data_IF_920914951356
#
_entry.id   IF_920914951356
#
_cell.length_a   1.000
_cell.length_b   1.000
_cell.length_c   1.000
_cell.angle_alpha   90.00
_cell.angle_beta   90.00
_cell.angle_gamma   90.00
#
_symmetry.space_group_name_H-M   'P 1'
#
loop_
_entity.id
_entity.type
_entity.pdbx_description
1 polymer ?
#
# COMPACT_ATOMS: atom_id res chain seq x y z
N UNK A 1 -6.05 30.40 -23.97
CA UNK A 1 -6.94 29.73 -23.19
C UNK A 1 -7.38 28.90 -23.09
N UNK A 2 -6.63 28.20 -22.01
CA UNK A 2 -7.01 26.48 -21.87
C UNK A 2 -6.53 26.74 -20.05
N UNK A 3 -7.48 27.66 -19.29
CA UNK A 3 -7.17 26.89 -17.88
C UNK A 3 -7.44 25.28 -17.33
N UNK A 4 -6.30 24.83 -16.99
CA UNK A 4 -5.96 23.85 -16.49
C UNK A 4 -6.80 23.19 -15.66
N UNK A 5 -7.97 22.65 -15.73
CA UNK A 5 -8.88 21.88 -15.12
C UNK A 5 -7.87 21.14 -13.89
N UNK A 6 -7.78 22.10 -12.48
CA UNK A 6 -6.91 21.31 -11.23
C UNK A 6 -7.95 19.86 -11.13
N UNK A 7 -7.70 18.61 -11.30
CA UNK A 7 -8.21 17.37 -11.04
C UNK A 7 -8.13 17.41 -9.93
N UNK A 8 -9.29 16.82 -9.08
CA UNK A 8 -9.21 17.40 -7.73
C UNK A 8 -9.13 15.59 -7.47
N UNK A 9 -7.95 15.20 -7.17
CA UNK A 9 -6.78 14.51 -6.79
C UNK A 9 -7.88 13.36 -5.60
N UNK A 10 -8.02 12.61 -5.30
CA UNK A 10 -9.10 11.70 -4.43
C UNK A 10 -8.08 11.66 -3.29
N UNK A 11 -8.56 12.05 -1.92
CA UNK A 11 -7.96 12.64 -0.68
C UNK A 11 -6.88 11.63 -0.14
N UNK A 12 -7.43 10.30 -0.04
CA UNK A 12 -6.81 9.31 1.07
C UNK A 12 -7.76 8.51 0.59
N UNK A 13 -7.00 6.69 -0.15
CA UNK A 13 -6.95 5.72 -0.22
C UNK A 13 -6.35 4.66 0.67
N UNK A 14 -7.12 3.66 1.05
CA UNK A 14 -6.82 2.08 1.88
C UNK A 14 -7.21 1.34 0.63
N UNK A 15 -5.79 0.84 0.62
CA UNK A 15 -5.85 -0.85 -1.03
C UNK A 15 -5.72 -1.98 0.20
N UNK A 16 -5.95 -3.16 0.08
CA UNK A 16 -6.20 -4.16 0.86
C UNK A 16 -5.68 -5.20 0.17
N UNK A 17 -4.45 -5.70 -0.05
CA UNK A 17 -3.52 -6.96 -1.08
C UNK A 17 -3.38 -8.05 -0.61
N UNK A 18 -3.28 -8.88 -1.42
CA UNK A 18 -2.15 -9.91 -0.67
C UNK A 18 -1.31 -9.78 -1.52
N UNK A 19 -0.43 -8.88 -2.93
CA UNK A 19 0.77 -8.87 -3.37
C UNK A 19 2.15 -8.46 -2.45
N UNK A 20 2.75 -9.09 -1.99
CA UNK A 20 4.10 -8.82 -0.76
C UNK A 20 4.93 -8.26 -1.74
N UNK A 21 5.09 -8.66 -2.92
CA UNK A 21 6.29 -8.12 -4.22
C UNK A 21 6.10 -6.48 -3.86
N UNK A 22 5.49 -5.56 -3.07
CA UNK A 22 5.77 -4.05 -3.38
C UNK A 22 6.09 -3.91 -2.28
N UNK A 23 7.26 -5.09 -1.27
CA UNK A 23 8.37 -4.82 0.02
C UNK A 23 9.34 -4.98 -0.84
N UNK A 24 9.45 -5.45 -1.89
CA UNK A 24 10.70 -5.65 -2.71
C UNK A 24 11.24 -4.94 -3.84
N UNK A 25 11.87 -3.77 -3.64
CA UNK A 25 12.40 -2.77 -4.34
C UNK A 25 12.59 -2.77 -5.71
N UNK A 26 13.08 -3.79 -5.79
CA UNK A 26 13.82 -4.92 -7.25
C UNK A 26 12.71 -5.28 -8.13
N UNK A 27 11.54 -5.55 -7.67
CA UNK A 27 10.22 -5.48 -8.46
C UNK A 27 9.35 -4.48 -8.98
N UNK A 28 9.13 -4.44 -10.10
CA UNK A 28 7.95 -3.51 -11.04
C UNK A 28 6.63 -3.39 -10.44
N UNK A 29 6.34 -4.14 -9.33
CA UNK A 29 5.15 -4.02 -8.89
C UNK A 29 5.47 -3.05 -7.85
N UNK A 30 6.54 -2.47 -7.16
CA UNK A 30 7.25 -1.47 -6.36
C UNK A 30 6.92 -0.48 -6.86
N UNK A 31 7.19 -0.13 -7.70
CA UNK A 31 7.74 1.64 -8.71
C UNK A 31 6.05 1.45 -9.35
N UNK A 32 5.31 0.77 -9.81
CA UNK A 32 3.99 0.85 -10.03
C UNK A 32 3.12 1.15 -8.86
N UNK A 33 3.21 0.99 -7.04
CA UNK A 33 2.72 1.40 -6.17
C UNK A 33 2.86 3.13 -6.44
N UNK A 34 4.44 3.20 -6.51
CA UNK A 34 5.02 4.75 -6.71
C UNK A 34 4.21 5.31 -7.62
N UNK A 35 4.27 5.21 -8.58
CA UNK A 35 3.46 5.82 -10.16
C UNK A 35 1.61 6.05 -9.07
N UNK A 36 0.94 4.75 -8.74
CA UNK A 36 -0.35 5.43 -8.24
C UNK A 36 -0.42 5.95 -7.21
N UNK A 37 1.30 6.76 -6.21
CA UNK A 37 0.48 7.73 -5.94
C UNK A 37 0.36 9.23 -6.06
N UNK A 38 1.01 9.32 -7.50
CA UNK A 38 0.62 10.38 -7.90
C UNK A 38 -0.74 10.68 -8.41
N UNK A 39 -1.72 9.86 -8.10
CA UNK A 39 -2.90 10.21 -8.49
C UNK A 39 -3.69 10.49 -7.87
N UNK A 40 -3.29 10.06 -6.29
CA UNK A 40 -4.10 10.50 -5.35
C UNK A 40 -3.19 11.61 -4.14
N UNK A 41 -3.89 11.66 -2.81
CA UNK A 41 -2.82 12.70 -1.81
C UNK A 41 -2.52 11.56 -0.81
N UNK A 42 -2.57 10.24 -0.41
CA UNK A 42 -2.47 9.72 0.20
C UNK A 42 -2.48 7.88 -0.27
N UNK A 43 -1.61 7.40 -0.25
CA UNK A 43 -2.25 5.70 -0.71
C UNK A 43 -1.64 4.91 1.11
N UNK A 44 -2.13 3.98 1.69
CA UNK A 44 -2.56 3.44 2.49
C UNK A 44 -2.47 1.42 1.91
N UNK A 45 -1.84 1.20 2.05
CA UNK A 45 -1.52 -0.52 1.29
C UNK A 45 -1.71 -1.63 2.31
N UNK A 46 -2.58 -1.96 2.94
CA UNK A 46 -2.15 -3.35 4.09
C UNK A 46 -2.31 -4.47 2.86
N UNK A 47 -1.39 -5.30 3.94
CA UNK A 47 -0.35 -6.18 2.66
C UNK A 47 -0.82 -7.63 3.58
N UNK A 48 -1.51 -8.37 3.20
CA UNK A 48 -1.38 -10.08 3.82
C UNK A 48 -0.35 -10.75 4.05
N UNK A 49 0.36 -10.71 4.97
CA UNK A 49 1.54 -11.45 4.92
C UNK A 49 1.36 -12.22 6.23
N UNK A 50 2.31 -13.52 6.07
CA UNK A 50 2.82 -14.10 7.76
C UNK A 50 3.90 -13.76 8.20
N UNK A 51 3.96 -13.47 9.91
CA UNK A 51 4.99 -12.93 10.53
C UNK A 51 6.22 -13.61 10.04
N UNK A 52 6.12 -14.85 9.80
CA UNK A 52 7.83 -15.32 9.12
C UNK A 52 8.24 -14.51 8.14
N UNK A 53 7.72 -14.01 7.08
CA UNK A 53 8.11 -13.23 5.97
C UNK A 53 8.98 -12.34 6.72
N UNK A 54 8.85 -11.83 7.96
CA UNK A 54 9.95 -10.50 8.57
C UNK A 54 9.89 -9.23 7.67
N UNK A 55 8.75 -8.99 7.55
CA UNK A 55 8.20 -8.03 6.61
C UNK A 55 8.34 -6.84 7.42
N UNK A 56 8.34 -5.51 7.22
CA UNK A 56 8.08 -4.73 7.70
C UNK A 56 7.36 -3.33 7.05
N UNK A 57 6.72 -2.48 8.11
CA UNK A 57 6.11 -1.17 7.18
C UNK A 57 7.34 -0.18 6.30
N UNK A 58 6.70 -0.34 5.36
CA UNK A 58 7.63 0.12 3.87
C UNK A 58 7.28 1.30 3.65
N UNK A 59 7.48 2.02 3.16
CA UNK A 59 7.39 3.88 2.47
C UNK A 59 7.78 3.02 1.14
N UNK A 60 7.15 2.96 -0.03
CA UNK A 60 7.55 2.58 -1.67
C UNK A 60 7.47 4.21 -2.32
N UNK A 61 6.86 5.45 -1.91
CA UNK A 61 7.03 6.81 -2.37
C UNK A 61 6.74 7.63 -1.26
N UNK A 62 6.93 9.05 -1.79
CA UNK A 62 6.71 10.10 -0.71
C UNK A 62 4.92 10.08 -0.17
N UNK A 63 4.29 9.63 -0.72
CA UNK A 63 2.77 9.48 -0.38
C UNK A 63 1.95 7.70 -0.13
N UNK A 64 3.24 7.07 -0.42
CA UNK A 64 2.69 5.58 -0.74
C UNK A 64 3.26 4.94 0.43
N UNK A 65 2.82 3.95 1.19
CA UNK A 65 2.87 3.26 2.38
C UNK A 65 2.73 1.86 2.45
N UNK A 66 3.32 0.59 2.86
CA UNK A 66 2.81 -0.65 2.75
C UNK A 66 2.93 -1.13 4.14
N UNK A 67 2.27 -1.42 4.69
CA UNK A 67 2.30 -2.34 5.87
C UNK A 67 1.55 -3.79 6.17
N UNK A 68 2.50 -4.86 6.50
CA UNK A 68 2.22 -6.10 6.40
C UNK A 68 1.15 -6.61 7.59
N UNK A 69 0.31 -7.26 7.21
CA UNK A 69 -0.14 -7.85 8.25
C UNK A 69 0.18 -8.26 9.62
N UNK A 70 1.58 -9.35 9.47
CA UNK A 70 2.32 -10.02 9.78
C UNK A 70 1.54 -10.85 10.65
N UNK A 71 0.97 -11.48 10.53
CA UNK A 71 -0.66 -12.52 11.05
C UNK A 71 0.41 -13.93 11.47
N UNK A 72 0.16 -14.86 12.06
CA UNK A 72 0.18 -15.89 12.70
C UNK A 72 0.12 -17.35 11.74
N UNK A 73 -1.35 -16.77 11.11
CA UNK A 73 -1.13 -17.62 10.32
C UNK A 73 -2.84 -17.00 9.69
N UNK A 74 -2.97 -17.23 8.16
CA UNK A 74 -3.77 -17.16 7.27
C UNK A 74 -5.14 -16.63 7.27
N UNK A 75 -5.81 -17.19 8.33
CA UNK A 75 -7.40 -17.02 8.96
C UNK A 75 -7.29 -15.86 10.24
N UNK A 76 -6.49 -15.23 10.40
CA UNK A 76 -5.75 -13.92 11.23
C UNK A 76 -5.61 -12.49 10.14
N UNK A 77 -5.81 -13.12 9.03
CA UNK A 77 -5.34 -11.73 8.10
C UNK A 77 -6.40 -10.69 8.26
N UNK A 78 -7.66 -11.00 8.25
CA UNK A 78 -8.80 -10.30 8.09
C UNK A 78 -8.63 -9.34 9.85
N UNK A 79 -8.69 -10.32 10.28
CA UNK A 79 -8.67 -9.01 12.02
C UNK A 79 -7.63 -8.71 11.69
N UNK A 80 -6.60 -8.91 11.21
CA UNK A 80 -5.29 -8.13 11.55
C UNK A 80 -5.05 -6.92 10.70
N UNK A 81 -5.83 -6.98 9.64
CA UNK A 81 -5.61 -6.12 8.43
C UNK A 81 -6.84 -5.34 9.19
N UNK A 82 -7.83 -5.18 9.75
CA UNK A 82 -8.68 -4.64 10.54
C UNK A 82 -8.13 -3.39 11.90
N UNK A 83 -7.08 -4.32 12.34
CA UNK A 83 -6.18 -3.76 13.57
C UNK A 83 -5.04 -2.41 12.76
N UNK A 84 -5.07 -2.71 11.64
CA UNK A 84 -4.00 -1.59 11.13
C UNK A 84 -4.82 -0.93 10.08
N UNK A 85 -5.88 -0.47 9.36
CA UNK A 85 -6.83 -0.16 8.79
C UNK A 85 -7.73 0.99 10.10
#
# INVERSE_FOLDING_TARGET
METAVEQKKVERILMISSDRGMFDATKAIHNRMADYGTLVSELHIIVFAQKSLHLQDTQIGTNVWAYPTNSVSRWAYVRDALAIA
#
